data_IF_855380333875
#
_entry.id   IF_855380333875
#
_cell.length_a   1.000
_cell.length_b   1.000
_cell.length_c   1.000
_cell.angle_alpha   90.00
_cell.angle_beta   90.00
_cell.angle_gamma   90.00
#
_symmetry.space_group_name_H-M   'P 1'
#
loop_
_entity.id
_entity.type
_entity.pdbx_description
1 polymer ?
#
# COMPACT_ATOMS: atom_id res chain seq x y z
N UNK A 1 -44.82 -1.27 -56.30
CA UNK A 1 -44.96 -1.03 -55.34
C UNK A 1 -43.40 -0.97 -54.70
N UNK A 2 -43.32 0.17 -53.95
CA UNK A 2 -42.16 0.22 -53.84
C UNK A 2 -41.33 -0.32 -51.92
N UNK A 3 -40.58 -0.93 -52.13
CA UNK A 3 -40.10 -1.82 -50.96
C UNK A 3 -39.25 -0.71 -50.44
N UNK A 4 -39.96 -0.22 -48.66
CA UNK A 4 -38.96 0.47 -47.63
C UNK A 4 -38.31 -0.36 -46.95
N UNK A 5 -36.68 -0.64 -47.07
CA UNK A 5 -35.75 -1.19 -46.69
C UNK A 5 -35.16 -0.14 -45.20
N UNK A 6 -35.98 -0.36 -44.00
CA UNK A 6 -35.27 -0.15 -42.56
C UNK A 6 -34.40 -0.63 -42.52
N UNK A 7 -33.27 0.12 -42.59
CA UNK A 7 -31.76 -0.26 -41.83
C UNK A 7 -31.88 0.43 -40.52
N UNK A 8 -31.93 -0.71 -39.50
CA UNK A 8 -31.33 -1.40 -38.17
C UNK A 8 -30.39 -0.47 -37.94
N UNK A 9 -30.00 0.69 -37.33
CA UNK A 9 -28.64 1.05 -36.61
C UNK A 9 -28.93 0.71 -35.38
N UNK A 10 -27.60 -0.82 -35.64
CA UNK A 10 -27.67 -1.19 -33.94
C UNK A 10 -26.57 -0.67 -33.13
N UNK A 11 -27.00 0.22 -32.25
CA UNK A 11 -26.35 0.88 -31.00
C UNK A 11 -25.58 0.22 -30.32
N UNK A 12 -23.68 0.01 -30.84
CA UNK A 12 -22.96 -0.40 -30.56
C UNK A 12 -23.03 0.60 -29.13
N UNK A 13 -23.40 -0.59 -27.67
CA UNK A 13 -22.65 0.33 -26.09
C UNK A 13 -21.62 -0.59 -26.05
N UNK A 14 -20.97 0.62 -26.05
CA UNK A 14 -19.33 0.53 -26.02
C UNK A 14 -19.77 0.47 -23.83
N UNK A 15 -19.62 -0.70 -23.66
CA UNK A 15 -19.61 -0.43 -21.84
C UNK A 15 -18.28 -0.32 -21.23
N UNK A 16 -17.72 0.94 -21.33
CA UNK A 16 -16.61 1.35 -20.35
C UNK A 16 -16.72 0.78 -19.07
N UNK A 17 -15.89 -0.57 -19.51
CA UNK A 17 -15.75 -1.49 -18.06
C UNK A 17 -15.00 -0.06 -17.41
N UNK A 18 -15.84 0.70 -16.33
CA UNK A 18 -14.86 1.22 -14.98
C UNK A 18 -14.29 0.02 -13.79
N UNK A 19 -13.51 0.46 -14.42
CA UNK A 19 -12.51 -0.62 -13.27
C UNK A 19 -12.26 -0.15 -12.25
N UNK A 20 -13.27 -0.16 -11.34
CA UNK A 20 -13.36 0.28 -10.09
C UNK A 20 -11.89 0.46 -9.20
N UNK A 21 -11.61 1.79 -9.34
CA UNK A 21 -9.96 1.91 -8.15
C UNK A 21 -10.14 1.48 -7.16
N UNK A 22 -10.51 0.51 -6.26
CA UNK A 22 -10.65 -0.36 -5.29
C UNK A 22 -9.25 0.29 -4.34
N UNK A 23 -9.30 0.85 -3.94
CA UNK A 23 -8.62 1.70 -2.72
C UNK A 23 -8.88 0.98 -1.11
N UNK A 24 -8.05 0.14 -0.44
CA UNK A 24 -7.85 -0.68 0.31
C UNK A 24 -7.38 0.40 1.55
N UNK A 25 -7.94 0.64 3.04
CA UNK A 25 -7.59 0.77 3.81
C UNK A 25 -6.19 0.37 4.89
N UNK A 26 -5.06 0.60 5.69
CA UNK A 26 -4.22 -0.15 5.84
C UNK A 26 -5.35 -1.61 6.60
N UNK A 27 -6.25 -1.72 7.21
CA UNK A 27 -6.48 -2.70 7.82
C UNK A 27 -7.32 -3.90 7.06
N UNK A 28 -7.94 -3.75 5.74
CA UNK A 28 -8.62 -3.91 4.61
C UNK A 28 -7.60 -4.61 4.20
N UNK A 29 -5.96 -3.99 4.11
CA UNK A 29 -5.16 -4.47 3.33
C UNK A 29 -4.30 -5.69 4.36
N UNK A 30 -4.07 -5.59 5.29
CA UNK A 30 -3.56 -6.27 6.41
C UNK A 30 -4.55 -7.44 6.75
N UNK A 31 -5.84 -7.58 6.87
CA UNK A 31 -6.92 -8.41 6.94
C UNK A 31 -6.40 -9.45 5.86
N UNK A 32 -6.14 -9.04 4.35
CA UNK A 32 -6.52 -9.95 3.74
C UNK A 32 -5.10 -9.54 3.11
N UNK A 33 -3.91 -10.08 3.60
CA UNK A 33 -2.81 -9.85 3.21
C UNK A 33 -1.95 -10.94 2.92
N UNK A 34 -2.63 -12.42 3.06
CA UNK A 34 -1.67 -13.31 2.44
C UNK A 34 -2.34 -13.12 1.07
N UNK A 35 -3.52 -12.51 0.82
CA UNK A 35 -4.14 -12.73 -0.84
C UNK A 35 -3.37 -11.54 -1.40
N UNK A 36 -3.23 -10.71 -0.70
CA UNK A 36 -2.24 -9.38 -1.52
C UNK A 36 -0.62 -9.46 -1.40
N UNK A 37 -0.50 -10.13 -0.90
CA UNK A 37 1.03 -10.02 -1.14
C UNK A 37 1.91 -10.87 -2.21
N UNK A 38 2.65 -9.62 -2.48
CA UNK A 38 3.37 -9.50 -4.00
C UNK A 38 2.24 -9.10 -4.98
N UNK A 39 1.35 -8.51 -4.71
CA UNK A 39 -0.03 -8.00 -5.62
C UNK A 39 -0.05 -6.23 -5.76
N UNK A 40 -0.08 -5.79 -6.74
CA UNK A 40 -0.23 -4.09 -6.92
C UNK A 40 -1.64 -3.67 -6.68
N UNK A 41 -1.40 -2.56 -5.27
CA UNK A 41 -2.87 -2.51 -4.59
C UNK A 41 -2.83 -0.84 -4.71
N UNK A 42 -3.92 -0.46 -4.66
CA UNK A 42 -3.83 1.30 -3.57
C UNK A 42 -4.43 1.23 -2.34
N UNK A 43 -3.51 2.27 -1.88
CA UNK A 43 -4.19 2.14 -0.38
C UNK A 43 -4.31 3.61 0.08
N UNK A 44 -5.53 3.96 0.88
CA UNK A 44 -5.22 5.07 1.30
C UNK A 44 -5.62 5.13 3.09
N UNK A 45 -4.77 5.78 3.96
CA UNK A 45 -4.36 6.02 4.86
C UNK A 45 -3.90 7.19 5.31
N UNK A 46 -3.46 7.76 7.01
CA UNK A 46 -2.83 8.46 7.50
C UNK A 46 -1.08 8.41 7.33
N UNK A 47 -0.23 9.01 7.18
CA UNK A 47 1.47 8.74 7.27
C UNK A 47 1.71 9.25 8.06
N UNK A 48 2.84 8.54 8.55
CA UNK A 48 3.66 8.43 9.57
C UNK A 48 4.76 8.71 9.74
N UNK A 49 5.71 9.96 10.02
CA UNK A 49 7.09 9.52 10.07
C UNK A 49 8.22 10.08 11.34
N UNK A 50 7.56 9.56 12.11
CA UNK A 50 8.26 9.53 13.56
C UNK A 50 9.95 8.88 13.72
N UNK A 51 9.49 7.27 13.64
CA UNK A 51 10.24 6.38 13.91
C UNK A 51 10.35 5.40 12.28
N UNK A 52 10.74 6.06 11.18
CA UNK A 52 10.39 5.32 9.89
C UNK A 52 8.80 6.02 8.93
N UNK A 53 9.06 5.39 7.79
CA UNK A 53 8.03 5.84 6.93
C UNK A 53 6.78 4.80 7.02
N UNK A 54 6.02 4.69 7.55
CA UNK A 54 4.40 3.91 7.60
C UNK A 54 3.37 4.75 7.01
N UNK A 55 2.60 4.24 6.38
CA UNK A 55 0.61 4.13 6.13
C UNK A 55 0.38 3.88 7.50
N UNK A 56 -0.66 4.22 8.33
CA UNK A 56 -1.52 4.54 9.62
C UNK A 56 -2.70 4.29 9.63
N UNK A 57 -3.19 2.97 10.33
CA UNK A 57 -4.88 3.23 10.61
C UNK A 57 -5.07 3.04 12.09
N UNK A 58 -5.91 3.80 12.65
CA UNK A 58 -5.91 3.79 14.19
C UNK A 58 -7.29 2.90 14.45
N UNK A 59 -7.69 2.50 13.46
CA UNK A 59 -9.94 2.88 13.35
C UNK A 59 -9.61 1.11 13.58
N UNK A 60 -8.63 0.32 13.64
CA UNK A 60 -8.99 -1.10 13.74
C UNK A 60 -8.32 -1.58 14.82
N UNK A 61 -8.85 -2.57 15.48
CA UNK A 61 -8.04 -3.80 16.82
C UNK A 61 -6.84 -4.04 16.18
N UNK A 62 -5.66 -5.01 16.43
CA UNK A 62 -4.33 -5.40 16.11
C UNK A 62 -5.27 -6.55 15.41
N UNK A 63 -5.25 -6.22 13.97
CA UNK A 63 -4.94 -7.29 13.14
C UNK A 63 -4.12 -8.36 11.91
N UNK A 64 -3.23 -8.61 12.92
CA UNK A 64 -2.13 -9.57 12.73
C UNK A 64 -1.99 -9.90 14.12
N UNK A 65 -2.19 -11.30 14.44
CA UNK A 65 -1.42 -11.36 15.34
C UNK A 65 -0.53 -12.93 15.03
N UNK A 66 0.41 -12.75 15.35
CA UNK A 66 1.85 -14.28 14.97
C UNK A 66 2.72 -15.05 16.62
N UNK A 67 2.09 -16.08 16.70
CA UNK A 67 2.90 -16.56 18.07
C UNK A 67 3.07 -15.06 19.07
N UNK A 68 1.44 -14.97 18.95
CA UNK A 68 1.22 -14.24 20.39
C UNK A 68 1.82 -13.16 20.14
N UNK A 69 2.71 -12.48 19.37
CA UNK A 69 2.79 -11.18 18.96
C UNK A 69 1.89 -10.22 18.40
N UNK A 70 1.17 -9.31 18.69
CA UNK A 70 0.09 -8.65 18.20
C UNK A 70 1.04 -7.23 17.25
N UNK A 71 0.90 -7.19 15.73
CA UNK A 71 1.15 -6.12 15.56
C UNK A 71 0.72 -5.17 15.39
N UNK A 72 1.14 -3.68 15.21
CA UNK A 72 0.23 -2.42 14.70
C UNK A 72 -0.31 -2.47 13.74
N UNK A 73 -1.40 -1.96 13.30
CA UNK A 73 -1.99 -1.50 12.47
C UNK A 73 -1.01 -0.46 11.20
N UNK A 74 0.38 -1.23 10.71
CA UNK A 74 1.02 -0.02 10.25
C UNK A 74 1.33 -0.92 9.22
N UNK A 75 1.85 -0.10 7.59
CA UNK A 75 2.38 -0.82 6.42
C UNK A 75 3.54 0.24 6.48
N UNK A 76 4.98 -0.28 6.34
CA UNK A 76 5.89 0.21 6.04
C UNK A 76 5.81 1.08 4.55
N UNK A 77 6.25 1.89 3.93
CA UNK A 77 6.46 2.35 3.15
C UNK A 77 8.15 2.43 2.77
N UNK A 78 8.40 1.90 1.20
CA UNK A 78 9.93 2.49 0.85
C UNK A 78 9.95 2.66 -0.48
N UNK A 79 10.59 3.39 -0.93
CA UNK A 79 10.74 3.62 -2.37
C UNK A 79 11.50 2.56 -3.07
N UNK A 80 11.78 2.18 -4.56
CA UNK A 80 11.85 1.28 -4.89
C UNK A 80 13.97 1.38 -5.10
N UNK A 81 13.96 2.32 -5.30
CA UNK A 81 15.56 2.52 -5.16
C UNK A 81 16.26 2.22 -3.89
N UNK A 82 15.75 2.06 -2.49
CA UNK A 82 15.84 2.09 -1.13
C UNK A 82 16.86 0.45 -1.36
N UNK A 83 18.00 0.53 -0.82
CA UNK A 83 18.57 -0.69 -0.12
C UNK A 83 18.08 -1.87 0.40
N UNK A 84 17.23 -1.47 1.13
CA UNK A 84 16.11 -2.37 2.18
C UNK A 84 15.71 -3.23 0.94
N UNK A 85 14.79 -2.42 0.00
CA UNK A 85 13.72 -3.32 -1.16
C UNK A 85 14.85 -3.81 -1.99
N UNK A 86 15.65 -3.01 -2.25
CA UNK A 86 16.85 -4.21 -3.36
C UNK A 86 17.20 -5.35 -2.97
N UNK A 87 17.91 -5.42 -1.65
CA UNK A 87 18.26 -6.70 -0.89
C UNK A 87 16.88 -7.42 -0.68
N UNK A 88 15.77 -7.22 -0.61
CA UNK A 88 14.68 -8.41 -0.18
C UNK A 88 14.14 -8.50 -1.74
N UNK A 89 14.17 -7.82 -2.83
CA UNK A 89 14.09 -8.38 -3.87
C UNK A 89 15.25 -9.57 -4.97
N UNK A 90 16.30 -9.08 -3.85
CA UNK A 90 17.15 -9.71 -4.81
C UNK A 90 17.86 -9.18 -5.86
N UNK A 91 17.90 -7.85 -5.78
CA UNK A 91 18.55 -7.17 -7.69
C UNK A 91 17.46 -7.32 -8.69
N UNK A 92 16.05 -8.09 -8.10
CA UNK A 92 14.37 -7.73 -9.08
C UNK A 92 14.04 -6.38 -8.84
N UNK A 93 14.29 -5.52 -10.17
CA UNK A 93 13.90 -4.15 -10.26
C UNK A 93 12.52 -4.39 -10.77
N UNK A 94 11.61 -3.95 -9.56
CA UNK A 94 9.91 -3.77 -9.57
C UNK A 94 9.16 -2.12 -10.42
N UNK A 95 9.89 -1.18 -10.09
CA UNK A 95 9.25 0.26 -10.56
C UNK A 95 10.25 1.07 -10.75
N UNK A 96 10.28 2.19 -11.73
CA UNK A 96 11.01 3.43 -11.58
C UNK A 96 10.18 4.37 -10.80
N UNK A 97 11.56 5.02 -9.99
CA UNK A 97 11.02 5.51 -8.75
C UNK A 97 10.58 6.95 -9.60
N UNK A 98 9.57 7.34 -8.90
CA UNK A 98 8.43 8.50 -9.21
C UNK A 98 8.82 9.62 -8.54
N UNK A 99 9.67 10.34 -9.07
CA UNK A 99 10.44 11.69 -7.77
C UNK A 99 9.49 12.38 -8.18
N UNK A 100 8.25 12.80 -8.76
CA UNK A 100 7.25 13.82 -8.68
C UNK A 100 6.55 13.35 -7.48
N UNK A 101 6.09 12.22 -6.80
CA UNK A 101 5.48 11.76 -5.92
C UNK A 101 6.61 11.84 -5.25
N UNK A 102 7.60 11.70 -4.88
CA UNK A 102 8.93 11.40 -3.62
C UNK A 102 8.55 13.18 -3.20
N UNK A 103 8.74 14.07 -4.24
CA UNK A 103 8.89 15.63 -4.14
C UNK A 103 7.64 16.00 -3.77
N UNK A 104 6.39 15.54 -3.94
CA UNK A 104 5.21 16.07 -3.36
C UNK A 104 5.24 15.46 -2.03
N UNK A 105 5.43 14.25 -1.50
CA UNK A 105 5.13 13.84 -0.40
C UNK A 105 6.18 14.32 0.66
N UNK A 106 7.96 14.84 0.38
CA UNK A 106 8.63 15.84 0.58
C UNK A 106 8.19 16.56 1.35
N UNK A 107 7.62 17.26 0.24
CA UNK A 107 6.75 19.16 0.86
C UNK A 107 5.54 19.09 1.57
N UNK A 108 4.53 18.05 1.28
CA UNK A 108 3.30 17.92 1.96
C UNK A 108 4.30 17.67 3.74
N UNK A 109 5.19 16.68 3.56
CA UNK A 109 5.38 16.63 5.31
C UNK A 109 6.55 17.77 5.69
N UNK A 110 7.12 18.47 5.18
CA UNK A 110 7.96 20.02 5.41
C UNK A 110 6.90 21.11 5.39
N UNK A 111 5.41 21.22 4.86
CA UNK A 111 4.27 21.76 5.69
C UNK A 111 3.69 21.48 6.48
N UNK A 112 4.01 20.70 7.05
CA UNK A 112 3.05 20.13 8.46
C UNK A 112 3.23 21.10 9.45
N UNK A 113 2.51 21.66 9.96
CA UNK A 113 2.79 22.70 11.59
C UNK A 113 1.93 21.71 12.46
N UNK A 114 2.34 21.91 13.77
CA UNK A 114 1.37 20.93 14.57
C UNK A 114 0.62 19.73 14.25
N UNK A 115 -0.30 19.53 14.51
CA UNK A 115 -0.92 18.38 14.50
C UNK A 115 -1.65 17.95 13.17
N UNK A 116 -1.38 18.94 12.42
CA UNK A 116 -2.05 18.51 10.88
C UNK A 116 -1.27 16.71 10.35
N UNK A 117 -2.47 16.45 10.23
CA UNK A 117 -1.92 15.11 9.69
C UNK A 117 -2.00 15.14 8.08
N UNK A 118 -1.01 13.81 7.49
CA UNK A 118 -0.61 14.10 6.21
C UNK A 118 -1.41 12.32 5.97
N UNK A 119 -2.72 12.67 5.04
CA UNK A 119 -3.16 11.21 4.15
C UNK A 119 -2.52 11.01 3.03
N UNK A 120 -2.27 9.86 2.70
CA UNK A 120 -2.30 9.39 0.98
C UNK A 120 -2.42 8.86 0.32
N UNK A 121 -2.96 8.57 -0.88
CA UNK A 121 -3.38 7.49 -1.55
C UNK A 121 -2.32 6.98 -2.00
N UNK A 122 -1.70 5.96 -1.94
CA UNK A 122 -0.56 5.12 -2.48
C UNK A 122 -1.17 4.01 -4.10
N UNK A 123 -0.29 3.73 -4.52
CA UNK A 123 -0.21 2.63 -5.69
C UNK A 123 1.34 2.23 -5.60
N UNK A 124 1.52 0.89 -5.33
CA UNK A 124 2.52 -0.25 -4.51
C UNK A 124 2.35 -1.44 -4.75
N UNK A 125 3.37 -2.38 -4.67
CA UNK A 125 3.57 -3.57 -4.62
C UNK A 125 3.41 -3.71 -3.09
N UNK A 126 2.20 -4.55 -2.42
CA UNK A 126 2.41 -4.73 -0.80
C UNK A 126 2.93 -6.27 -1.11
N UNK A 127 3.95 -6.34 0.60
CA UNK A 127 4.83 -7.23 0.09
C UNK A 127 4.89 -7.90 1.91
N UNK A 128 4.41 -9.55 2.32
CA UNK A 128 4.82 -9.65 3.29
C UNK A 128 5.64 -10.85 3.35
N UNK A 129 5.77 -11.58 4.58
CA UNK A 129 6.94 -12.99 4.75
C UNK A 129 5.82 -14.31 4.22
N UNK A 130 6.11 -14.71 4.08
CA UNK A 130 5.56 -16.07 3.48
C UNK A 130 6.87 -17.42 3.68
N UNK A 131 6.11 -18.57 4.91
CA UNK A 131 4.66 -18.18 5.69
C UNK A 131 4.63 -16.92 6.46
N UNK A 132 3.24 -16.21 7.04
CA UNK A 132 3.64 -15.21 8.36
C UNK A 132 3.67 -15.70 8.87
N UNK A 133 3.91 -16.95 9.42
CA UNK A 133 4.91 -17.56 11.14
C UNK A 133 6.38 -16.88 10.57
N UNK A 134 6.50 -16.41 9.98
CA UNK A 134 8.18 -15.89 9.45
C UNK A 134 8.02 -14.44 10.01
N UNK A 135 7.43 -14.15 10.36
CA UNK A 135 7.00 -12.47 10.68
C UNK A 135 7.53 -12.11 12.41
N UNK A 136 7.45 -13.45 13.00
CA UNK A 136 8.14 -13.32 14.34
C UNK A 136 9.02 -14.54 14.61
N UNK A 137 10.06 -15.02 15.39
CA UNK A 137 10.83 -15.77 15.34
C UNK A 137 9.79 -16.52 17.23
N UNK A 138 9.66 -17.78 16.57
CA UNK A 138 8.81 -18.32 18.03
C UNK A 138 9.64 -18.31 19.25
N UNK A 139 10.99 -18.46 19.03
CA UNK A 139 11.98 -18.76 20.20
C UNK A 139 12.18 -16.92 20.85
N UNK A 140 11.86 -16.16 20.30
CA UNK A 140 12.09 -14.80 20.65
C UNK A 140 11.25 -13.29 20.23
N UNK A 141 9.31 -13.82 20.77
CA UNK A 141 8.52 -13.36 20.09
C UNK A 141 8.66 -11.88 20.21
N UNK A 142 9.13 -10.98 21.05
CA UNK A 142 9.89 -9.80 21.40
C UNK A 142 10.47 -9.24 20.37
N UNK A 143 11.03 -10.16 19.35
CA UNK A 143 12.08 -9.44 18.38
C UNK A 143 11.29 -9.53 16.97
N UNK A 144 10.47 -8.84 16.67
CA UNK A 144 9.51 -8.95 15.44
C UNK A 144 10.54 -9.25 14.28
N UNK A 145 9.87 -9.65 13.29
CA UNK A 145 10.94 -9.51 12.17
C UNK A 145 10.30 -9.26 11.05
N UNK A 146 9.45 -8.18 11.22
CA UNK A 146 8.36 -7.69 10.19
C UNK A 146 9.02 -6.83 9.42
N UNK A 147 8.76 -4.95 9.12
CA UNK A 147 9.28 -4.30 8.00
C UNK A 147 9.06 -2.98 8.93
N UNK A 148 10.36 -2.11 7.87
CA UNK A 148 10.26 -0.64 8.36
C UNK A 148 11.18 -1.07 9.99
N UNK A 149 11.24 -0.07 11.21
CA UNK A 149 12.15 0.74 12.17
C UNK A 149 12.09 -0.71 12.86
N UNK A 150 12.60 -1.49 13.58
CA UNK A 150 12.29 -2.60 14.03
C UNK A 150 11.69 -3.93 13.53
N UNK A 151 11.44 -3.94 12.79
CA UNK A 151 10.31 -4.78 11.97
C UNK A 151 9.54 -4.81 12.89
N UNK A 152 8.76 -3.54 13.02
CA UNK A 152 7.57 -2.62 13.63
C UNK A 152 6.20 -3.44 13.12
N UNK A 153 6.68 -3.40 11.59
CA UNK A 153 4.89 -3.74 10.60
C UNK A 153 5.26 -4.83 10.25
N UNK A 154 3.91 -5.64 10.03
CA UNK A 154 3.56 -7.20 9.02
C UNK A 154 3.84 -6.65 7.31
N UNK A 155 3.41 -5.68 7.15
CA UNK A 155 4.14 -5.91 6.10
C UNK A 155 4.22 -4.38 5.36
N UNK A 156 5.19 -4.56 4.04
CA UNK A 156 5.70 -2.83 3.21
C UNK A 156 5.02 -3.05 2.02
N UNK A 157 4.98 -1.57 1.72
CA UNK A 157 4.48 -1.15 0.28
C UNK A 157 5.69 -0.60 -0.30
N UNK A 158 6.13 -1.07 -1.45
CA UNK A 158 7.08 -0.81 -2.23
C UNK A 158 6.03 -0.03 -3.39
N UNK A 159 6.36 1.45 -2.89
CA UNK A 159 5.90 2.95 -3.61
C UNK A 159 5.92 2.54 -5.28
N UNK A 160 5.02 2.71 -6.47
CA UNK A 160 5.03 2.41 -7.41
C UNK A 160 4.55 3.90 -7.64
N UNK A 161 3.39 4.72 -7.23
CA UNK A 161 3.41 6.06 -7.62
C UNK A 161 2.25 6.69 -5.93
N UNK A 162 2.48 7.79 -5.89
CA UNK A 162 1.75 8.55 -4.86
C UNK A 162 0.31 8.80 -6.18
N UNK A 163 -0.94 8.41 -5.90
CA UNK A 163 -1.96 9.07 -6.51
C UNK A 163 -2.21 10.86 -5.86
N UNK A 164 -2.54 10.84 -4.29
CA UNK A 164 -3.09 12.11 -3.59
C UNK A 164 -2.46 12.13 -2.28
N UNK A 165 -2.46 13.17 -1.98
CA UNK A 165 -1.53 14.09 -0.56
C UNK A 165 -2.48 14.77 -0.42
N UNK A 166 -3.56 14.61 0.91
CA UNK A 166 -4.24 15.74 1.32
C UNK A 166 -3.26 15.78 2.78
N UNK A 167 -3.16 17.46 3.14
CA UNK A 167 -2.97 18.12 4.03
C UNK A 167 -4.03 18.40 5.19
N UNK A 168 -4.19 17.85 6.37
CA UNK A 168 -5.65 18.28 7.48
C UNK A 168 -5.33 18.70 8.43
#
# INVERSE_FOLDING_TARGET
MRTIITALLMCSQLIAFQQQDHSYSVCEALRNISDLNGAIVTIKAEFSSEVGEWLVDNNCGPTINVSGYAFRNWIAIDWPDSKLVQMELKGKYVFPVDTESRNRLRRATAARRGDTNVTLTVEGLLMTRTPLSMLVNPRAPSNPRGFGHLGAAPARLVIKRILDVEVN
#
